data_IF_528608005702
#
_entry.id   IF_528608005702
#
_cell.length_a   1.000
_cell.length_b   1.000
_cell.length_c   1.000
_cell.angle_alpha   90.00
_cell.angle_beta   90.00
_cell.angle_gamma   90.00
#
_symmetry.space_group_name_H-M   'P 1'
#
loop_
_entity.id
_entity.type
_entity.pdbx_description
1 polymer ?
#
# COMPACT_ATOMS: atom_id res chain seq x y z
N UNK A 1 6.67 -3.46 6.39
CA UNK A 1 7.18 -4.38 5.35
C UNK A 1 7.98 -5.49 5.86
N UNK A 2 8.05 -6.63 5.93
CA UNK A 2 8.75 -8.30 6.03
C UNK A 2 9.83 -8.76 5.24
N UNK A 3 10.27 -8.95 5.70
CA UNK A 3 11.72 -9.71 4.95
C UNK A 3 11.79 -11.11 5.06
N UNK A 4 11.34 -11.88 3.79
CA UNK A 4 11.19 -13.09 4.69
C UNK A 4 10.99 -14.38 3.47
N UNK A 5 11.33 -15.53 3.99
CA UNK A 5 11.77 -16.47 3.03
C UNK A 5 10.59 -17.04 1.48
N UNK A 6 11.08 -17.52 0.99
CA UNK A 6 10.19 -17.90 -0.36
C UNK A 6 8.90 -18.58 0.49
N UNK A 7 7.67 -18.99 0.04
CA UNK A 7 6.36 -19.39 0.70
C UNK A 7 6.11 -19.21 2.38
N UNK A 8 6.43 -18.33 2.50
CA UNK A 8 5.97 -17.68 4.39
C UNK A 8 4.73 -16.90 3.54
N UNK A 9 4.93 -16.37 2.66
CA UNK A 9 3.18 -15.83 2.42
C UNK A 9 1.85 -16.51 3.19
N UNK A 10 1.97 -17.09 3.09
CA UNK A 10 0.46 -17.90 3.58
C UNK A 10 0.51 -17.74 4.73
N UNK A 11 1.67 -18.43 5.35
CA UNK A 11 1.71 -18.46 7.07
C UNK A 11 1.40 -17.17 7.47
N UNK A 12 1.81 -16.24 6.69
CA UNK A 12 1.78 -14.57 7.62
C UNK A 12 0.27 -14.45 7.61
N UNK A 13 -0.84 -14.77 6.22
CA UNK A 13 -1.92 -14.66 6.02
C UNK A 13 -2.75 -15.33 6.91
N UNK A 14 -2.38 -16.60 7.26
CA UNK A 14 -3.11 -17.36 8.12
C UNK A 14 -2.93 -17.33 9.86
N UNK A 15 -1.86 -16.31 10.02
CA UNK A 15 -1.45 -15.71 11.03
C UNK A 15 -2.22 -14.27 11.91
N UNK A 16 -2.61 -13.99 10.66
CA UNK A 16 -3.15 -12.75 10.41
C UNK A 16 -4.66 -12.83 10.28
N UNK A 17 -5.39 -13.78 9.72
CA UNK A 17 -6.52 -14.34 9.72
C UNK A 17 -7.32 -14.59 11.16
N UNK A 18 -6.33 -15.48 11.52
CA UNK A 18 -6.31 -16.24 12.99
C UNK A 18 -7.01 -14.80 13.94
N UNK A 19 -6.22 -13.96 13.90
CA UNK A 19 -6.41 -12.50 15.21
C UNK A 19 -6.78 -11.89 14.35
N UNK A 20 -8.22 -12.45 13.38
CA UNK A 20 -9.00 -11.28 12.71
C UNK A 20 -8.68 -10.03 11.94
N UNK A 21 -7.30 -9.92 11.76
CA UNK A 21 -6.92 -8.58 11.24
C UNK A 21 -7.00 -8.91 9.69
N UNK A 22 -7.83 -7.52 9.33
CA UNK A 22 -7.87 -7.19 8.08
C UNK A 22 -6.73 -6.89 7.37
N UNK A 23 -6.23 -7.59 6.14
CA UNK A 23 -5.37 -6.89 5.43
C UNK A 23 -5.85 -5.64 4.27
N UNK A 24 -5.39 -4.73 4.33
CA UNK A 24 -6.06 -3.95 3.27
C UNK A 24 -5.28 -3.52 1.51
N UNK A 25 -3.94 -4.00 1.92
CA UNK A 25 -3.55 -4.22 0.75
C UNK A 25 -1.71 -5.07 0.96
N UNK A 26 -1.58 -5.56 0.06
CA UNK A 26 -0.60 -6.13 -0.05
C UNK A 26 0.53 -5.88 -1.29
N UNK A 27 1.70 -5.99 -1.54
CA UNK A 27 2.58 -5.82 -2.44
C UNK A 27 4.11 -7.22 -1.70
N UNK A 28 4.42 -7.61 -3.29
CA UNK A 28 5.55 -8.57 -2.91
C UNK A 28 6.35 -7.83 -3.85
N UNK A 29 7.98 -8.05 -3.16
CA UNK A 29 9.20 -8.07 -3.97
C UNK A 29 9.95 -9.39 -3.94
N UNK A 30 9.73 -9.92 -4.87
CA UNK A 30 10.21 -11.37 -4.82
C UNK A 30 12.31 -11.21 -4.78
N UNK A 31 12.50 -10.29 -5.73
CA UNK A 31 14.38 -9.99 -5.66
C UNK A 31 14.89 -9.73 -4.65
N UNK A 32 13.78 -9.38 -3.53
CA UNK A 32 14.19 -9.17 -2.20
C UNK A 32 14.15 -9.76 -0.84
N UNK A 33 12.86 -10.97 -1.26
CA UNK A 33 12.12 -11.52 -0.50
C UNK A 33 11.36 -11.05 0.46
N UNK A 34 10.57 -9.81 0.04
CA UNK A 34 9.89 -9.28 0.85
C UNK A 34 8.70 -8.92 0.64
N UNK A 35 7.87 -8.72 2.04
CA UNK A 35 6.18 -8.47 1.90
C UNK A 35 6.01 -7.37 2.22
N UNK A 36 4.88 -6.48 1.52
CA UNK A 36 4.37 -5.24 2.28
C UNK A 36 3.40 -5.40 2.86
N UNK A 37 2.60 -5.11 4.28
CA UNK A 37 1.80 -5.66 3.93
C UNK A 37 0.71 -4.50 4.73
N UNK A 38 -0.26 -4.09 4.75
CA UNK A 38 -1.27 -2.47 5.08
C UNK A 38 -2.58 -3.00 5.92
N UNK A 39 -2.58 -2.84 7.25
CA UNK A 39 -3.38 -2.91 8.06
C UNK A 39 -3.71 -1.74 8.16
N UNK A 40 -5.12 -1.61 9.01
CA UNK A 40 -5.85 -0.37 9.51
C UNK A 40 -5.00 -0.14 10.95
N UNK A 41 -4.87 1.19 11.20
CA UNK A 41 -3.66 1.56 12.19
C UNK A 41 -4.37 0.87 14.00
N UNK A 42 -5.43 0.79 14.23
CA UNK A 42 -5.42 -0.04 15.49
C UNK A 42 -5.54 -1.64 15.44
N UNK A 43 -4.90 -2.23 14.46
CA UNK A 43 -4.40 -3.51 13.87
C UNK A 43 -3.08 -3.66 14.22
N UNK A 44 -1.92 -2.53 14.04
CA UNK A 44 -0.96 -2.50 13.92
C UNK A 44 0.28 -3.49 14.99
N UNK A 45 -0.51 -3.03 16.02
CA UNK A 45 0.21 -3.46 17.51
C UNK A 45 0.14 -4.91 17.19
N UNK A 46 -0.83 -5.05 17.20
CA UNK A 46 -1.51 -6.28 17.40
C UNK A 46 -1.15 -7.52 16.06
N UNK A 47 -0.85 -6.91 15.00
CA UNK A 47 -0.34 -7.62 13.68
C UNK A 47 1.09 -7.85 13.91
N UNK A 48 1.90 -6.87 14.49
CA UNK A 48 3.37 -6.76 14.52
C UNK A 48 3.49 -7.89 15.31
N UNK A 49 3.15 -7.86 16.65
CA UNK A 49 3.03 -8.86 17.76
C UNK A 49 2.68 -10.35 17.21
N UNK A 50 1.95 -10.66 16.33
CA UNK A 50 0.99 -12.07 16.63
C UNK A 50 3.07 -12.71 15.14
N UNK A 51 3.34 -11.83 14.30
CA UNK A 51 3.99 -12.12 13.12
C UNK A 51 5.23 -12.43 14.16
N UNK A 52 5.40 -11.19 14.85
CA UNK A 52 7.06 -11.34 15.67
C UNK A 52 6.97 -12.58 16.86
N UNK A 53 6.15 -13.14 17.17
CA UNK A 53 5.98 -14.05 18.12
C UNK A 53 6.16 -15.56 17.82
N UNK A 54 5.56 -15.79 16.06
CA UNK A 54 5.21 -16.84 15.44
C UNK A 54 6.10 -17.13 14.36
N UNK A 55 6.92 -16.03 13.71
CA UNK A 55 7.78 -15.75 12.29
C UNK A 55 8.85 -15.79 12.44
N UNK A 56 8.94 -14.46 13.63
CA UNK A 56 10.60 -13.62 13.57
C UNK A 56 11.49 -14.55 14.04
N UNK A 57 12.61 -14.74 13.05
CA UNK A 57 13.66 -15.51 13.77
C UNK A 57 13.92 -16.97 13.00
N UNK A 58 12.54 -17.32 12.25
CA UNK A 58 11.88 -18.47 11.60
C UNK A 58 12.22 -18.77 10.45
N UNK A 59 10.85 -17.98 9.90
CA UNK A 59 10.48 -17.50 8.30
C UNK A 59 10.54 -16.01 8.08
N UNK A 60 10.91 -15.05 9.05
CA UNK A 60 10.80 -13.97 9.10
C UNK A 60 12.25 -13.48 9.53
N UNK A 61 12.93 -12.75 8.68
CA UNK A 61 14.17 -11.90 9.34
C UNK A 61 14.18 -10.80 10.46
N UNK A 62 13.37 -9.87 9.55
CA UNK A 62 12.90 -8.66 9.93
C UNK A 62 11.47 -8.37 9.54
N UNK A 63 11.18 -7.27 10.58
CA UNK A 63 9.58 -6.60 10.61
C UNK A 63 10.27 -5.06 10.62
N UNK A 64 9.74 -4.49 9.73
CA UNK A 64 9.72 -2.61 9.75
C UNK A 64 8.20 -2.79 10.07
N UNK A 65 8.06 -1.40 10.37
CA UNK A 65 6.37 -0.64 10.95
C UNK A 65 6.71 0.35 10.14
N UNK A 66 5.46 1.25 9.67
CA UNK A 66 5.56 2.61 9.07
C UNK A 66 4.07 2.97 10.05
N UNK A 67 3.56 3.66 10.67
CA UNK A 67 2.73 3.97 11.16
C UNK A 67 2.61 5.16 10.95
N UNK A 68 1.29 5.83 10.59
CA UNK A 68 0.95 7.06 10.09
C UNK A 68 1.11 7.20 8.12
N UNK A 69 0.71 6.00 7.69
CA UNK A 69 0.43 5.99 6.25
C UNK A 69 -0.95 5.89 5.92
N UNK A 70 -0.87 6.64 4.37
CA UNK A 70 -2.24 6.52 4.00
C UNK A 70 -2.62 6.24 2.88
N UNK A 71 -4.40 5.51 2.75
CA UNK A 71 -4.07 5.05 1.00
C UNK A 71 -4.55 5.86 0.66
N UNK A 72 -4.75 6.16 -0.68
CA UNK A 72 -5.25 6.87 -1.65
C UNK A 72 -5.59 6.38 -2.38
N UNK A 73 -6.91 6.37 -3.26
CA UNK A 73 -6.95 5.48 -4.56
C UNK A 73 -7.57 6.51 -5.29
N UNK A 74 -7.19 5.99 -6.49
CA UNK A 74 -8.01 6.48 -7.78
C UNK A 74 -9.16 5.68 -8.51
N UNK A 75 -9.81 6.29 -8.97
CA UNK A 75 -11.07 5.32 -9.04
C UNK A 75 -11.58 6.14 -10.25
N UNK A 76 -12.07 5.29 -11.16
CA UNK A 76 -12.55 6.45 -12.74
C UNK A 76 -13.50 5.04 -13.42
N UNK A 77 -14.63 5.43 -14.06
CA UNK A 77 -15.38 5.00 -14.87
C UNK A 77 -14.92 5.23 -16.13
N UNK A 78 -14.45 4.30 -17.41
CA UNK A 78 -13.64 4.67 -18.08
C UNK A 78 -12.62 5.09 -18.09
N UNK A 79 -11.45 4.47 -17.48
CA UNK A 79 -9.91 5.15 -17.67
C UNK A 79 -9.52 3.76 -17.76
N UNK A 80 -9.30 4.35 -19.59
CA UNK A 80 -8.72 3.15 -20.41
C UNK A 80 -7.06 3.23 -20.61
N UNK A 81 -6.26 2.58 -20.59
CA UNK A 81 -4.85 2.68 -20.17
C UNK A 81 -4.43 3.39 -18.94
N UNK A 82 -4.19 2.03 -18.40
CA UNK A 82 -3.55 2.29 -16.64
C UNK A 82 -2.25 3.12 -17.09
N UNK A 83 -1.29 2.50 -17.76
CA UNK A 83 0.03 3.56 -17.98
C UNK A 83 -0.36 4.87 -17.66
N UNK A 84 -1.01 5.41 -18.79
CA UNK A 84 -1.17 7.02 -18.84
C UNK A 84 -2.06 7.54 -16.98
N UNK A 85 -2.64 6.97 -16.70
CA UNK A 85 -3.59 7.30 -15.22
C UNK A 85 -1.98 7.20 -14.25
N UNK A 86 -1.26 5.78 -14.65
CA UNK A 86 -0.05 5.67 -13.40
C UNK A 86 0.86 6.84 -13.36
N UNK A 87 0.90 7.46 -14.87
CA UNK A 87 1.84 8.42 -15.10
C UNK A 87 1.65 9.71 -14.18
N UNK A 88 0.29 9.82 -14.46
CA UNK A 88 -0.21 11.47 -14.11
C UNK A 88 -0.21 11.39 -12.42
N UNK A 89 -0.59 9.81 -11.87
CA UNK A 89 -0.51 9.57 -10.58
C UNK A 89 0.43 10.29 -10.09
N UNK A 90 1.79 9.61 -10.77
CA UNK A 90 3.27 9.80 -10.38
C UNK A 90 4.01 11.47 -10.46
N UNK A 91 3.36 12.25 -11.57
CA UNK A 91 3.79 13.00 -11.54
C UNK A 91 2.77 14.29 -10.62
N UNK A 92 2.08 14.05 -9.95
CA UNK A 92 1.07 14.78 -9.70
C UNK A 92 1.86 14.26 -7.64
N UNK A 93 2.35 13.18 -7.56
CA UNK A 93 3.40 13.52 -6.05
C UNK A 93 4.58 13.89 -6.32
N UNK A 94 5.38 13.69 -7.79
CA UNK A 94 6.29 14.47 -7.97
C UNK A 94 6.67 15.76 -7.28
N UNK A 95 4.99 16.50 -8.01
CA UNK A 95 5.21 17.86 -8.23
C UNK A 95 4.96 18.11 -6.83
N UNK A 96 5.01 17.36 -5.74
CA UNK A 96 5.00 17.60 -4.00
C UNK A 96 6.11 17.16 -3.31
N UNK A 97 6.97 16.95 -4.10
CA UNK A 97 8.00 15.63 -3.32
C UNK A 97 7.46 14.86 -2.53
N UNK A 98 6.32 13.92 -2.81
CA UNK A 98 5.71 13.12 -2.27
C UNK A 98 6.40 11.48 -2.47
N UNK A 99 6.87 11.12 -1.85
CA UNK A 99 7.27 9.39 -1.59
C UNK A 99 6.18 8.67 -1.77
N UNK A 100 5.92 8.17 -2.93
CA UNK A 100 4.87 6.63 -2.74
C UNK A 100 5.34 5.52 -2.52
N UNK A 101 5.49 4.54 -1.79
CA UNK A 101 5.46 3.59 -0.44
C UNK A 101 4.98 2.42 -1.21
N UNK A 102 4.17 2.36 -1.37
CA UNK A 102 3.54 1.47 -2.03
C UNK A 102 2.59 1.75 -3.35
N UNK A 103 1.94 0.32 -4.39
CA UNK A 103 1.50 0.54 -5.47
C UNK A 103 0.40 -0.54 -5.61
N UNK A 104 -0.86 -0.66 -5.65
CA UNK A 104 -1.70 -1.91 -6.33
C UNK A 104 -2.36 -1.44 -7.10
N UNK A 105 -2.76 -2.12 -7.81
CA UNK A 105 -3.73 -2.02 -8.96
C UNK A 105 -4.79 -2.50 -9.00
N UNK A 106 -6.02 -2.47 -9.32
CA UNK A 106 -6.91 -3.41 -9.14
C UNK A 106 -7.06 -4.16 -10.40
N UNK A 107 -7.80 -5.25 -10.39
CA UNK A 107 -7.99 -6.52 -11.60
C UNK A 107 -9.07 -5.69 -12.71
N UNK A 108 -9.85 -4.40 -12.06
CA UNK A 108 -10.48 -3.94 -13.13
C UNK A 108 -9.74 -2.79 -13.73
N UNK A 109 -9.32 -2.49 -14.47
CA UNK A 109 -8.66 -1.17 -14.84
C UNK A 109 -8.79 0.21 -14.21
N UNK A 110 -9.85 0.03 -13.40
CA UNK A 110 -11.01 1.24 -12.52
C UNK A 110 -9.88 1.88 -11.68
N UNK A 111 -9.13 0.77 -10.99
CA UNK A 111 -8.79 1.59 -9.75
C UNK A 111 -7.42 1.29 -9.49
N UNK A 112 -6.54 2.20 -9.08
CA UNK A 112 -5.12 2.45 -8.86
C UNK A 112 -4.96 2.41 -7.39
N UNK A 113 -4.44 1.88 -6.36
CA UNK A 113 -3.71 2.34 -5.16
C UNK A 113 -2.88 2.51 -4.72
N UNK A 114 -2.08 3.55 -4.02
CA UNK A 114 -1.01 3.76 -3.94
C UNK A 114 -1.05 4.25 -1.92
N UNK A 115 0.28 3.82 -1.46
CA UNK A 115 -0.17 4.68 0.03
C UNK A 115 1.36 5.64 0.01
N UNK A 116 0.61 6.80 1.04
CA UNK A 116 2.19 7.81 1.06
C UNK A 116 1.92 7.84 2.29
N UNK A 117 3.01 8.88 3.01
CA UNK A 117 2.47 9.12 4.24
C UNK A 117 1.27 10.01 5.09
N UNK A 118 0.76 9.69 5.93
CA UNK A 118 -0.59 10.92 6.52
C UNK A 118 -0.11 12.37 6.23
N UNK A 119 1.08 12.90 6.54
CA UNK A 119 1.22 14.31 6.24
C UNK A 119 1.34 14.63 5.12
N UNK A 120 1.59 14.18 3.88
CA UNK A 120 1.62 13.91 2.45
C UNK A 120 0.18 13.57 1.91
N UNK A 121 -0.51 12.97 2.50
CA UNK A 121 -1.88 12.61 1.70
C UNK A 121 -2.66 13.93 1.43
N UNK A 122 -2.89 15.32 2.03
CA UNK A 122 -3.69 16.32 1.79
C UNK A 122 -2.89 16.80 0.53
N UNK A 123 -1.48 17.01 0.43
CA UNK A 123 -0.85 17.50 -0.65
C UNK A 123 -1.26 17.10 -2.11
N UNK A 124 -1.13 15.35 -2.02
CA UNK A 124 -0.75 14.75 -3.00
C UNK A 124 -2.44 14.63 -3.79
N UNK A 125 -3.35 14.97 -2.78
CA UNK A 125 -5.00 14.64 -3.21
C UNK A 125 -4.93 16.08 -4.02
N UNK A 126 -4.52 17.41 -3.13
CA UNK A 126 -4.82 18.31 -4.50
C UNK A 126 -4.16 18.25 -5.69
N UNK A 127 -2.79 18.23 -5.86
CA UNK A 127 -1.85 17.26 -6.79
C UNK A 127 -2.90 16.87 -7.87
N UNK A 128 -3.51 16.12 -7.49
CA UNK A 128 -4.27 14.70 -8.01
C UNK A 128 -5.43 15.33 -8.83
N UNK A 129 -6.13 16.32 -7.64
CA UNK A 129 -7.34 17.42 -9.12
C UNK A 129 -6.82 18.14 -9.59
N UNK A 130 -5.53 19.00 -9.62
CA UNK A 130 -5.07 19.45 -10.45
C UNK A 130 -5.04 18.80 -11.80
N UNK A 131 -3.95 17.99 -11.64
CA UNK A 131 -3.53 17.43 -12.78
C UNK A 131 -4.73 16.38 -13.26
N UNK A 132 -5.81 15.75 -12.46
CA UNK A 132 -6.84 15.08 -13.34
C UNK A 132 -8.19 16.29 -13.70
N UNK A 133 -7.71 17.47 -12.90
CA UNK A 133 -9.08 18.50 -13.50
C UNK A 133 -10.33 18.27 -12.76
N UNK A 134 -10.33 17.43 -11.56
CA UNK A 134 -11.46 17.27 -11.10
C UNK A 134 -12.43 18.33 -10.33
N UNK A 135 -11.67 19.08 -9.97
CA UNK A 135 -12.74 20.10 -9.50
C UNK A 135 -13.31 21.15 -10.60
N UNK A 136 -12.92 20.69 -11.58
CA UNK A 136 -13.09 21.41 -13.01
C UNK A 136 -14.55 20.85 -13.64
N UNK A 137 -14.67 19.47 -13.09
CA UNK A 137 -16.09 18.79 -13.69
C UNK A 137 -17.03 19.22 -13.26
N UNK A 138 -18.03 19.58 -13.91
CA UNK A 138 -19.33 20.12 -13.96
C UNK A 138 -20.11 19.05 -14.16
#
# INVERSE_FOLDING_TARGET
ILFAAPGSAAKIFTILAEKNINVLMVSSNPSEASISIIVKKPDLAKAVNALEMNLLGKMVKKIETTPNASIIAVIGSGMKGTVGVAAKVFSAAQKRNVNVMMIAQGSSELNLAFVVKDSDCKSVIQSLHEEFHLDKIN
#
